data_IF_434649252807
#
_entry.id   IF_434649252807
#
_cell.length_a   1.000
_cell.length_b   1.000
_cell.length_c   1.000
_cell.angle_alpha   90.00
_cell.angle_beta   90.00
_cell.angle_gamma   90.00
#
_symmetry.space_group_name_H-M   'P 1'
#
loop_
_entity.id
_entity.type
_entity.pdbx_description
1 polymer ?
#
# COMPACT_ATOMS: atom_id res chain seq x y z
N UNK A 1 6.39 -11.42 6.23
CA UNK A 1 5.34 -10.37 5.98
C UNK A 1 5.91 -9.51 6.67
N UNK A 2 5.95 -8.18 5.89
CA UNK A 2 5.62 -6.88 6.48
C UNK A 2 4.50 -6.39 6.39
N UNK A 3 3.87 -5.81 7.60
CA UNK A 3 2.25 -4.83 7.86
C UNK A 3 2.40 -3.74 7.14
N UNK A 4 1.45 -2.78 6.28
CA UNK A 4 1.34 -1.96 5.74
C UNK A 4 1.68 -0.72 6.74
N UNK A 5 1.76 -0.75 8.44
CA UNK A 5 2.58 0.16 8.60
C UNK A 5 3.53 0.13 9.07
N UNK A 6 4.98 -0.92 9.04
CA UNK A 6 6.01 -1.06 8.64
C UNK A 6 6.41 -0.65 7.39
N UNK A 7 5.51 -0.74 6.38
CA UNK A 7 6.14 -0.32 4.99
C UNK A 7 5.94 1.28 4.77
N UNK A 8 4.56 1.87 5.60
CA UNK A 8 4.66 2.80 5.72
C UNK A 8 6.12 3.80 6.46
N UNK A 9 6.39 3.18 7.82
CA UNK A 9 7.76 3.68 8.66
C UNK A 9 8.70 3.56 7.81
N UNK A 10 9.11 2.39 6.77
CA UNK A 10 10.53 2.07 6.32
C UNK A 10 10.64 3.34 5.37
N UNK A 11 9.22 3.52 4.04
CA UNK A 11 9.31 4.66 3.67
C UNK A 11 9.76 5.93 3.77
N UNK A 12 8.62 6.11 4.69
CA UNK A 12 8.76 7.79 5.71
C UNK A 12 10.49 7.66 6.15
N UNK A 13 11.26 6.55 6.85
CA UNK A 13 12.36 6.69 7.26
C UNK A 13 13.85 7.19 5.67
N UNK A 14 13.69 6.49 4.80
CA UNK A 14 14.53 6.19 4.19
C UNK A 14 13.72 7.47 2.78
N UNK A 15 12.77 7.98 3.07
CA UNK A 15 12.44 9.56 2.60
C UNK A 15 12.29 8.85 0.49
N UNK A 16 11.51 7.81 0.52
CA UNK A 16 10.78 6.94 -0.29
C UNK A 16 9.16 7.96 -1.29
N UNK A 17 9.69 8.16 -2.23
CA UNK A 17 7.80 8.25 -2.97
C UNK A 17 6.78 7.44 -2.11
N UNK A 18 5.59 7.93 -1.74
CA UNK A 18 4.54 7.76 -1.73
C UNK A 18 3.42 8.09 -2.10
N UNK A 19 2.36 7.08 -2.86
CA UNK A 19 1.60 8.10 -4.17
C UNK A 19 0.34 7.43 -3.14
N UNK A 20 -0.56 8.92 -3.01
CA UNK A 20 -1.68 8.66 -2.74
C UNK A 20 -2.67 8.64 -4.15
N UNK A 21 -3.54 8.13 -4.65
CA UNK A 21 -4.16 7.84 -5.68
C UNK A 21 -5.29 6.97 -5.66
N UNK A 22 -6.78 7.77 -5.80
CA UNK A 22 -8.34 7.47 -5.83
C UNK A 22 -7.83 7.34 -4.18
N UNK A 23 -8.56 5.70 -3.88
CA UNK A 23 -9.06 5.28 -2.53
C UNK A 23 -7.80 4.31 -2.37
N UNK A 24 -6.73 4.22 -2.73
CA UNK A 24 -5.53 3.71 -2.70
C UNK A 24 -4.11 4.40 -2.11
N UNK A 25 -2.97 3.57 -1.42
CA UNK A 25 -1.76 4.38 -1.18
C UNK A 25 -0.94 3.49 -1.96
N UNK A 26 0.46 3.93 -2.80
CA UNK A 26 1.11 3.01 -3.43
C UNK A 26 2.60 3.29 -3.13
N UNK A 27 2.81 2.03 -2.56
CA UNK A 27 4.16 2.10 -1.92
C UNK A 27 5.45 1.10 -3.30
N UNK A 28 5.68 1.74 -4.04
CA UNK A 28 6.60 1.52 -5.38
C UNK A 28 5.64 0.11 -5.67
N UNK A 29 5.74 -1.48 -5.91
CA UNK A 29 5.33 -1.86 -6.96
C UNK A 29 3.66 -2.59 -5.55
N UNK A 30 4.01 -2.06 -5.00
CA UNK A 30 2.68 -2.71 -3.76
C UNK A 30 1.49 -1.78 -3.35
N UNK A 31 0.56 -2.08 -3.54
CA UNK A 31 -0.66 -1.43 -2.73
C UNK A 31 -1.62 -1.76 -1.69
N UNK A 32 -2.09 -0.75 -0.82
CA UNK A 32 -3.48 -0.60 0.17
C UNK A 32 -4.07 0.30 -0.05
N UNK A 33 -5.41 -0.12 0.02
CA UNK A 33 -6.88 0.98 0.05
C UNK A 33 -6.34 1.70 1.58
N UNK A 34 -6.81 3.16 1.51
CA UNK A 34 -6.32 3.96 1.95
C UNK A 34 -7.60 3.70 3.63
N UNK A 35 -8.40 2.76 3.82
CA UNK A 35 -9.54 2.33 4.38
C UNK A 35 -8.57 1.45 5.57
N UNK A 36 -7.43 0.61 4.79
CA UNK A 36 -7.16 -0.73 5.49
C UNK A 36 -6.55 -0.23 6.40
N UNK A 37 -7.03 -1.20 7.77
CA UNK A 37 -6.72 -1.23 9.13
C UNK A 37 -5.24 -1.57 9.46
N UNK A 38 -4.34 -0.20 10.01
CA UNK A 38 -3.24 -1.08 10.55
C UNK A 38 -3.16 -2.19 11.70
N UNK A 39 -1.82 -1.80 12.54
CA UNK A 39 -1.68 -2.27 13.98
C UNK A 39 -1.45 -1.59 14.66
N UNK A 40 -1.50 -0.23 14.68
CA UNK A 40 -1.49 0.83 16.20
C UNK A 40 -3.16 0.94 16.49
N UNK A 41 -3.05 0.80 17.33
CA UNK A 41 -4.16 0.48 18.27
C UNK A 41 -4.79 2.03 18.45
N UNK A 42 -5.84 2.35 18.33
CA UNK A 42 -6.43 3.57 18.91
C UNK A 42 -6.28 3.35 20.40
N UNK A 43 -5.83 4.95 21.02
CA UNK A 43 -5.63 5.26 22.43
C UNK A 43 -7.44 5.09 23.18
N UNK A 44 -7.58 4.37 24.36
CA UNK A 44 -8.79 4.27 24.81
C UNK A 44 -9.89 3.21 24.38
N UNK A 45 -9.25 2.40 23.44
CA UNK A 45 -9.70 1.09 22.95
C UNK A 45 -9.38 -0.25 23.56
N UNK A 46 -10.03 -1.57 23.29
CA UNK A 46 -9.49 -2.67 23.80
C UNK A 46 -9.34 -2.55 25.69
N UNK A 47 -10.34 -1.97 26.31
CA UNK A 47 -10.59 -1.70 27.53
C UNK A 47 -12.02 -2.59 27.97
N UNK A 48 -12.14 -3.03 29.53
CA UNK A 48 -13.54 -3.13 29.81
C UNK A 48 -14.18 -4.36 28.88
N UNK A 49 -13.31 -5.56 27.89
CA UNK A 49 -13.97 -6.56 27.12
C UNK A 49 -14.24 -6.00 25.64
N UNK A 50 -14.39 -4.45 25.67
CA UNK A 50 -14.58 -3.76 24.15
C UNK A 50 -13.26 -4.28 23.19
N UNK A 51 -13.33 -4.30 22.01
CA UNK A 51 -12.51 -4.51 21.14
C UNK A 51 -11.49 -3.32 20.77
N UNK A 52 -10.43 -3.83 20.75
CA UNK A 52 -9.38 -2.76 20.11
C UNK A 52 -9.96 -2.50 18.67
N UNK A 53 -9.68 -1.08 18.45
CA UNK A 53 -9.69 -0.50 17.10
C UNK A 53 -8.25 0.02 17.39
N UNK A 54 -8.28 0.14 15.10
CA UNK A 54 -7.11 0.46 14.67
C UNK A 54 -7.56 1.56 13.60
N UNK A 55 -6.12 2.23 13.56
CA UNK A 55 -6.03 3.55 12.91
C UNK A 55 -6.05 3.11 11.23
N UNK A 56 -6.51 3.88 10.46
CA UNK A 56 -6.53 3.31 9.21
C UNK A 56 -4.96 4.34 8.47
N UNK A 57 -4.53 3.32 7.46
CA UNK A 57 -3.36 4.11 6.43
C UNK A 57 -3.66 5.86 6.44
N UNK A 58 -5.15 5.84 5.73
CA UNK A 58 -5.23 7.04 5.60
C UNK A 58 -4.92 8.18 6.46
N UNK A 59 -5.51 7.64 8.34
CA UNK A 59 -5.65 8.54 9.07
C UNK A 59 -3.88 8.82 9.68
N UNK A 60 -3.00 7.60 9.54
CA UNK A 60 -1.73 8.22 9.60
C UNK A 60 -1.13 8.90 8.66
N UNK A 61 -1.15 8.58 7.27
CA UNK A 61 -0.90 9.13 6.20
C UNK A 61 -1.14 10.61 6.69
N UNK A 62 -2.04 10.88 6.60
CA UNK A 62 -2.99 12.74 6.97
C UNK A 62 -1.85 13.37 8.17
N UNK A 63 -2.09 12.17 8.81
CA UNK A 63 -1.32 13.05 10.11
C UNK A 63 0.36 12.98 10.05
N UNK A 64 0.80 12.37 8.83
CA UNK A 64 2.22 12.30 9.12
C UNK A 64 2.75 13.36 7.33
N UNK A 65 1.33 13.49 6.78
CA UNK A 65 1.19 15.04 5.76
C UNK A 65 1.55 16.72 6.35
N UNK A 66 0.50 16.48 8.06
CA UNK A 66 0.22 17.60 8.36
C UNK A 66 1.06 17.61 9.47
N UNK A 67 1.90 17.10 10.33
CA UNK A 67 2.83 17.15 11.32
C UNK A 67 3.04 18.72 11.48
N UNK A 68 3.93 19.53 10.66
CA UNK A 68 3.72 20.81 10.64
C UNK A 68 2.41 21.93 11.53
N UNK A 69 1.58 21.40 11.37
CA UNK A 69 0.17 21.67 12.26
C UNK A 69 0.10 21.74 13.43
N UNK A 70 -0.27 22.44 14.23
CA UNK A 70 -0.78 22.47 15.52
C UNK A 70 -2.06 21.26 15.66
N UNK A 71 -1.80 20.67 16.96
CA UNK A 71 -3.20 19.48 17.09
C UNK A 71 -4.08 20.01 16.81
N UNK A 72 -4.77 21.09 17.41
CA UNK A 72 -6.34 21.34 16.75
C UNK A 72 -6.50 21.98 15.50
N UNK A 73 -5.40 22.15 14.63
CA UNK A 73 -5.88 22.85 13.23
C UNK A 73 -5.37 21.72 12.09
N UNK A 74 -4.88 20.67 12.35
CA UNK A 74 -4.70 19.53 12.08
C UNK A 74 -6.17 18.36 12.18
N UNK A 75 -6.70 18.91 13.21
CA UNK A 75 -8.18 18.02 13.57
C UNK A 75 -9.16 18.86 12.85
N UNK A 76 -8.97 19.86 13.07
CA UNK A 76 -10.14 20.53 11.90
C UNK A 76 -9.89 20.91 10.32
N UNK A 77 -9.09 20.59 9.99
CA UNK A 77 -8.17 19.72 8.33
C UNK A 77 -8.67 18.58 8.37
N UNK A 78 -8.77 17.77 8.98
CA UNK A 78 -9.13 16.46 8.99
C UNK A 78 -10.58 16.16 8.95
N UNK A 79 -11.47 16.87 9.81
CA UNK A 79 -12.57 17.16 9.71
C UNK A 79 -13.23 17.34 8.26
N UNK A 80 -12.43 18.73 7.80
CA UNK A 80 -12.95 18.87 6.44
C UNK A 80 -12.90 18.14 5.35
N UNK A 81 -11.61 17.07 5.66
CA UNK A 81 -11.12 16.25 4.24
C UNK A 81 -11.95 14.65 4.45
N UNK A 82 -12.62 14.89 5.68
CA UNK A 82 -13.32 13.68 6.51
C UNK A 82 -13.10 12.78 7.10
N UNK A 83 -11.57 12.75 7.21
CA UNK A 83 -10.53 11.84 7.51
C UNK A 83 -10.58 11.57 9.01
N UNK A 84 -10.39 10.33 9.58
CA UNK A 84 -10.72 10.31 11.25
C UNK A 84 -9.40 10.81 11.42
N UNK A 85 -9.65 11.21 12.63
CA UNK A 85 -8.06 11.93 13.46
C UNK A 85 -7.59 11.08 14.36
N UNK A 86 -5.91 10.85 13.99
CA UNK A 86 -4.99 10.39 15.24
C UNK A 86 -5.16 10.93 16.38
N UNK A 87 -5.55 10.63 17.65
CA UNK A 87 -5.74 10.70 18.95
C UNK A 87 -4.78 11.55 19.46
N UNK A 88 -5.14 12.62 20.43
CA UNK A 88 -4.16 13.59 20.55
C UNK A 88 -3.04 12.73 21.76
N UNK A 89 -3.06 11.80 22.32
CA UNK A 89 -2.47 11.08 23.52
C UNK A 89 -1.24 10.23 22.50
N UNK A 90 -1.64 9.77 21.23
CA UNK A 90 -1.16 8.83 20.10
C UNK A 90 -0.11 9.90 19.73
N UNK A 91 -0.36 10.85 19.36
CA UNK A 91 0.64 11.44 18.14
C UNK A 91 1.83 11.51 18.43
N UNK A 92 2.24 11.11 19.55
CA UNK A 92 3.68 11.72 19.95
C UNK A 92 4.36 10.36 19.57
N UNK A 93 3.75 9.03 20.44
CA UNK A 93 4.17 7.91 19.93
C UNK A 93 4.08 7.28 18.30
N UNK A 94 3.43 7.72 17.94
CA UNK A 94 3.03 6.89 16.60
C UNK A 94 3.85 7.95 15.84
N UNK A 95 4.24 9.11 16.11
CA UNK A 95 5.48 9.61 15.22
C UNK A 95 6.54 9.36 15.07
N UNK A 96 7.18 8.82 16.48
CA UNK A 96 8.34 8.38 17.02
C UNK A 96 8.97 7.48 16.39
N UNK A 97 7.63 6.51 16.29
CA UNK A 97 7.77 5.08 15.98
C UNK A 97 8.46 5.58 14.12
N UNK A 98 7.34 6.60 13.03
CA UNK A 98 7.36 6.45 11.68
C UNK A 98 9.03 7.29 11.50
N UNK A 99 8.93 7.99 12.30
CA UNK A 99 10.11 8.67 12.14
C UNK A 99 11.75 8.08 12.39
N UNK A 100 11.36 6.72 12.63
CA UNK A 100 12.47 5.82 13.12
C UNK A 100 13.19 6.06 14.67
N UNK A 101 12.66 7.31 15.22
CA UNK A 101 13.18 7.58 16.87
C UNK A 101 13.40 6.39 17.66
N UNK A 102 12.20 5.37 17.62
CA UNK A 102 11.71 4.83 18.08
C UNK A 102 11.26 3.31 17.27
N UNK A 103 11.85 1.88 17.55
CA UNK A 103 11.78 0.63 16.90
C UNK A 103 10.43 -0.12 16.95
N UNK A 104 9.74 0.51 18.07
CA UNK A 104 8.64 0.35 18.27
C UNK A 104 7.40 0.80 19.34
N UNK A 105 6.11 0.67 19.22
CA UNK A 105 5.31 1.48 20.16
C UNK A 105 4.70 0.21 21.32
N UNK A 106 4.16 0.53 22.23
CA UNK A 106 2.82 0.14 22.98
C UNK A 106 2.04 -0.56 22.27
N UNK A 107 1.45 0.82 21.42
CA UNK A 107 0.32 0.44 20.50
C UNK A 107 0.37 -0.22 19.37
N UNK A 108 1.35 -1.12 19.28
CA UNK A 108 1.67 -1.57 18.04
C UNK A 108 1.02 -3.53 18.64
N UNK A 109 0.01 -3.97 17.94
CA UNK A 109 -0.09 -5.07 18.42
C UNK A 109 -0.05 -6.15 16.91
N UNK A 110 1.53 -6.85 17.27
CA UNK A 110 1.79 -7.85 16.13
C UNK A 110 0.40 -8.96 15.90
N UNK A 111 -0.36 -8.81 17.02
CA UNK A 111 -1.45 -10.19 16.56
C UNK A 111 -2.92 -9.52 15.68
N UNK A 112 -2.95 -8.38 15.26
CA UNK A 112 -3.99 -7.67 14.65
C UNK A 112 -4.23 -8.61 13.28
N UNK A 113 -5.02 -8.38 12.30
CA UNK A 113 -5.33 -9.39 11.20
C UNK A 113 -4.51 -8.29 10.12
N UNK A 114 -3.35 -8.92 9.61
CA UNK A 114 -2.35 -8.52 8.52
C UNK A 114 -2.94 -8.27 7.00
N UNK A 115 -3.77 -7.47 6.46
CA UNK A 115 -4.06 -7.11 5.20
C UNK A 115 -2.68 -7.20 4.36
N UNK A 116 -2.66 -7.95 3.47
CA UNK A 116 -1.34 -8.21 2.60
C UNK A 116 -1.78 -7.04 1.36
N UNK A 117 -0.81 -6.06 1.26
CA UNK A 117 -0.64 -5.51 0.12
C UNK A 117 -0.68 -6.46 -1.27
N UNK A 118 -1.42 -5.48 -2.44
CA UNK A 118 -1.76 -5.76 -3.62
C UNK A 118 -0.44 -5.67 -4.38
N UNK A 119 -0.03 -6.78 -5.20
CA UNK A 119 1.23 -6.59 -6.17
C UNK A 119 0.30 -5.80 -7.27
N UNK A 120 0.26 -4.17 -7.79
CA UNK A 120 0.20 -3.93 -8.78
C UNK A 120 0.90 -4.89 -10.07
N UNK A 121 0.38 -5.27 -11.03
CA UNK A 121 0.71 -5.87 -12.24
C UNK A 121 2.05 -4.13 -12.74
N UNK A 122 2.90 -4.56 -12.52
CA UNK A 122 4.09 -3.59 -13.42
C UNK A 122 3.41 -3.52 -15.03
N UNK A 123 3.08 -2.47 -15.42
CA UNK A 123 3.00 -2.20 -16.84
C UNK A 123 4.14 -2.13 -17.72
N UNK A 124 4.77 -3.22 -17.63
CA UNK A 124 6.71 -2.70 -18.21
C UNK A 124 6.17 -2.85 -19.38
N UNK A 125 5.75 -1.96 -20.38
CA UNK A 125 6.44 -1.02 -21.71
C UNK A 125 7.45 -1.76 -21.85
N UNK A 126 7.80 -2.94 -21.87
CA UNK A 126 9.28 -3.62 -22.53
C UNK A 126 9.04 -2.51 -24.17
N UNK A 127 10.39 -1.74 -24.45
CA UNK A 127 10.49 -0.72 -25.53
C UNK A 127 11.36 -2.07 -26.05
N UNK A 128 10.87 -3.01 -26.53
CA UNK A 128 11.45 -3.93 -27.19
C UNK A 128 12.11 -3.57 -28.19
N UNK A 129 13.20 -3.04 -28.43
CA UNK A 129 14.05 -2.75 -29.77
C UNK A 129 13.58 -3.80 -30.77
N UNK A 130 13.09 -3.04 -32.12
CA UNK A 130 13.46 -3.27 -33.62
C UNK A 130 14.43 -4.00 -33.85
N UNK A 131 14.82 -5.52 -34.26
CA UNK A 131 16.02 -5.59 -35.13
C UNK A 131 14.91 -6.68 -35.60
N UNK A 132 14.85 -5.98 -37.11
CA UNK A 132 14.48 -7.27 -38.39
C UNK A 132 15.54 -7.99 -38.50
N UNK A 133 15.03 -9.48 -38.98
CA UNK A 133 15.57 -10.36 -39.90
C UNK A 133 14.64 -11.11 -40.70
N UNK A 134 15.17 -11.35 -41.75
CA UNK A 134 14.26 -12.03 -43.18
C UNK A 134 14.34 -13.38 -42.99
N UNK A 135 13.59 -14.08 -43.65
CA UNK A 135 13.78 -15.35 -44.67
C UNK A 135 13.69 -16.82 -43.42
N UNK A 136 13.01 -17.82 -43.96
CA UNK A 136 13.14 -19.11 -44.97
C UNK A 136 11.63 -19.72 -45.03
N UNK A 137 11.06 -20.18 -46.01
CA UNK A 137 9.93 -20.96 -46.07
C UNK A 137 10.70 -22.25 -46.05
N UNK A 138 10.39 -23.06 -45.77
CA UNK A 138 10.25 -24.78 -46.33
C UNK A 138 8.76 -25.17 -47.28
N UNK A 139 8.84 -25.24 -48.64
CA UNK A 139 8.05 -25.87 -49.52
C UNK A 139 7.50 -26.71 -49.18
N UNK A 140 6.21 -27.02 -49.89
CA UNK A 140 4.79 -27.90 -50.07
C UNK A 140 5.51 -29.38 -50.09
N UNK A 141 4.42 -30.22 -49.86
CA UNK A 141 3.95 -31.47 -50.42
C UNK A 141 2.78 -32.02 -50.27
N UNK A 142 2.12 -31.59 -51.47
CA UNK A 142 0.70 -31.95 -51.58
C UNK A 142 0.59 -33.85 -52.04
N UNK A 143 -0.25 -34.45 -50.99
CA UNK A 143 -0.36 -35.74 -51.59
C UNK A 143 -2.12 -35.65 -52.33
N UNK A 144 -1.89 -35.61 -53.32
CA UNK A 144 -3.88 -36.03 -53.87
C UNK A 144 -3.89 -37.62 -53.58
N UNK A 145 -5.32 -38.06 -52.81
CA UNK A 145 -5.62 -39.74 -52.87
C UNK A 145 -7.03 -39.02 -53.66
N UNK A 146 -6.74 -39.68 -54.97
CA UNK A 146 -8.43 -39.76 -55.65
C UNK A 146 -8.14 -41.27 -55.76
N UNK A 147 -9.07 -42.18 -55.21
CA UNK A 147 -10.11 -42.97 -55.58
C UNK A 147 -10.73 -42.96 -56.31
N UNK A 148 -11.34 -43.39 -57.71
CA UNK A 148 -12.13 -43.65 -58.03
C UNK A 148 -13.20 -45.17 -58.50
N UNK A 149 -14.32 -45.09 -57.73
CA UNK A 149 -14.97 -46.56 -58.24
C UNK A 149 -14.95 -47.87 -58.25
N UNK A 150 -15.71 -48.72 -57.46
CA UNK A 150 -16.46 -49.65 -58.67
C UNK A 150 -18.14 -49.54 -57.87
#
# INVERSE_FOLDING_TARGET
MADVLSVLRQYNIQKKEIVAKGDEVIFGEFSWPKNVKTNYIIWGTGKEGQPKEYYTLDSILFLLNNVHLPHPSYVRRAATENIPVVRRPDRKGLLSYLNGESSTSTSIDRSAPIEIGLQRPTQVKRAADEVSSEAKKPRIETFNLQLNAA
#
